data_IF_900389082062
#
_entry.id   IF_900389082062
#
_cell.length_a   1.000
_cell.length_b   1.000
_cell.length_c   1.000
_cell.angle_alpha   90.00
_cell.angle_beta   90.00
_cell.angle_gamma   90.00
#
_symmetry.space_group_name_H-M   'P 1'
#
loop_
_entity.id
_entity.type
_entity.pdbx_description
1 polymer ?
#
# COMPACT_ATOMS: atom_id res chain seq x y z
N UNK A 1 -42.09 86.87 10.87
CA UNK A 1 -43.56 85.83 11.88
C UNK A 1 -43.61 84.74 11.30
N UNK A 2 -44.04 83.29 12.09
CA UNK A 2 -44.62 82.33 11.36
C UNK A 2 -45.20 81.90 10.21
N UNK A 3 -44.35 80.59 9.94
CA UNK A 3 -44.29 79.04 9.63
C UNK A 3 -46.15 78.97 9.44
N UNK A 4 -46.29 77.83 8.50
CA UNK A 4 -46.57 76.81 8.24
C UNK A 4 -46.40 76.07 7.00
N UNK A 5 -46.44 74.33 7.76
CA UNK A 5 -46.32 73.20 6.64
C UNK A 5 -47.54 72.41 6.07
N UNK A 6 -47.73 71.92 4.88
CA UNK A 6 -48.12 70.90 4.54
C UNK A 6 -47.31 69.44 4.41
N UNK A 7 -47.29 68.52 4.45
CA UNK A 7 -46.58 67.19 4.65
C UNK A 7 -46.34 66.39 3.01
N UNK A 8 -45.38 65.91 2.69
CA UNK A 8 -45.07 64.45 1.40
C UNK A 8 -44.98 63.67 2.60
N UNK A 9 -46.06 62.95 1.89
CA UNK A 9 -45.67 61.19 2.41
C UNK A 9 -44.71 60.37 1.41
N UNK A 10 -44.00 60.24 2.48
CA UNK A 10 -42.84 59.03 1.90
C UNK A 10 -43.06 58.22 1.92
N UNK A 11 -43.61 56.95 0.63
CA UNK A 11 -44.03 55.85 0.91
C UNK A 11 -42.61 54.73 1.16
N UNK A 12 -42.46 53.70 2.25
CA UNK A 12 -41.43 53.51 2.56
C UNK A 12 -41.60 51.77 1.98
N UNK A 13 -41.45 51.15 1.00
CA UNK A 13 -41.34 50.15 0.02
C UNK A 13 -40.19 49.05 0.85
N UNK A 14 -40.63 48.38 1.77
CA UNK A 14 -39.90 47.43 2.31
C UNK A 14 -39.46 46.46 1.10
N UNK A 15 -38.51 45.79 0.61
CA UNK A 15 -37.75 44.63 -0.02
C UNK A 15 -37.46 43.62 1.21
N UNK A 16 -38.15 42.76 1.05
CA UNK A 16 -37.69 41.73 1.54
C UNK A 16 -37.05 40.82 0.91
N UNK A 17 -35.53 40.64 1.68
CA UNK A 17 -34.35 39.98 0.72
C UNK A 17 -34.73 38.68 1.18
N UNK A 18 -35.15 37.32 0.46
CA UNK A 18 -35.18 35.93 0.64
C UNK A 18 -33.76 35.19 -0.03
N UNK A 19 -33.68 35.17 1.31
CA UNK A 19 -31.78 34.38 1.13
C UNK A 19 -32.30 32.89 0.68
N UNK A 20 -31.91 32.76 -0.19
CA UNK A 20 -31.99 31.03 -0.68
C UNK A 20 -30.52 30.59 0.24
N UNK A 21 -30.78 29.75 0.61
CA UNK A 21 -29.67 28.36 1.17
C UNK A 21 -29.63 27.50 0.37
N UNK A 22 -28.70 27.62 -0.90
CA UNK A 22 -28.34 26.97 -1.89
C UNK A 22 -27.29 25.98 -0.54
N UNK A 23 -27.72 25.00 -0.21
CA UNK A 23 -26.65 23.47 -0.38
C UNK A 23 -25.88 22.94 -1.38
N UNK A 24 -24.87 23.60 -1.45
CA UNK A 24 -23.90 22.83 -2.47
C UNK A 24 -23.24 21.35 -1.98
N UNK A 25 -23.82 20.71 -2.59
CA UNK A 25 -23.25 18.98 -2.42
C UNK A 25 -22.24 19.15 -3.13
N UNK A 26 -20.72 19.41 -2.69
CA UNK A 26 -19.75 19.26 -3.22
C UNK A 26 -19.81 17.22 -3.40
N UNK A 27 -19.68 16.78 -4.73
CA UNK A 27 -19.79 15.04 -5.26
C UNK A 27 -18.21 15.07 -4.15
N UNK A 28 -18.27 13.76 -3.13
CA UNK A 28 -17.09 13.55 -3.04
C UNK A 28 -16.59 12.89 -3.42
N UNK A 29 -15.21 13.20 -3.58
CA UNK A 29 -14.24 12.28 -5.14
C UNK A 29 -14.27 10.77 -4.24
N UNK A 30 -14.36 10.23 -5.01
CA UNK A 30 -14.89 8.31 -5.13
C UNK A 30 -13.10 8.47 -5.13
N UNK A 31 -12.80 8.11 -3.99
CA UNK A 31 -11.16 7.48 -3.89
C UNK A 31 -10.83 6.16 -5.30
N UNK A 32 -9.96 6.04 -6.17
CA UNK A 32 -10.08 4.64 -6.83
C UNK A 32 -9.68 3.99 -5.95
N UNK A 33 -10.08 2.77 -6.40
CA UNK A 33 -9.63 1.26 -6.07
C UNK A 33 -7.99 1.68 -5.58
N UNK A 34 -7.28 1.16 -4.53
CA UNK A 34 -5.79 0.89 -4.52
C UNK A 34 -5.61 -0.20 -5.44
N UNK A 35 -4.49 0.10 -6.13
CA UNK A 35 -3.76 -0.60 -7.40
C UNK A 35 -2.58 -2.17 -6.41
N UNK A 36 -3.30 -3.65 -6.46
CA UNK A 36 -2.23 -4.27 -5.62
C UNK A 36 -0.87 -4.54 -6.87
N UNK A 37 -0.07 -4.86 -6.58
CA UNK A 37 1.20 -5.41 -7.29
C UNK A 37 1.52 -6.07 -6.61
N UNK A 38 2.67 -7.07 -7.06
CA UNK A 38 3.69 -7.71 -6.61
C UNK A 38 4.79 -6.93 -5.90
N UNK A 39 5.45 -7.81 -4.52
CA UNK A 39 6.47 -6.45 -3.67
C UNK A 39 7.77 -8.07 -3.98
N UNK A 40 7.38 -8.99 -3.17
CA UNK A 40 8.33 -10.12 -3.55
C UNK A 40 8.13 -11.02 -3.78
N UNK A 41 8.93 -12.06 -4.94
CA UNK A 41 8.58 -13.17 -5.60
C UNK A 41 10.13 -14.02 -5.86
N UNK A 42 9.56 -15.00 -5.53
CA UNK A 42 10.45 -16.36 -5.99
C UNK A 42 9.70 -17.67 -6.72
N UNK A 43 10.54 -17.66 -7.94
CA UNK A 43 9.27 -18.76 -8.69
C UNK A 43 10.26 -19.33 -9.45
N UNK A 44 11.50 -19.68 -9.08
CA UNK A 44 11.71 -21.09 -10.38
C UNK A 44 12.31 -22.38 -9.45
N UNK A 45 11.49 -23.31 -9.82
CA UNK A 45 11.20 -24.81 -9.00
C UNK A 45 12.31 -25.07 -8.96
N UNK A 46 12.98 -25.78 -7.76
CA UNK A 46 13.82 -26.87 -7.54
C UNK A 46 13.45 -27.68 -7.01
N UNK A 47 13.99 -28.14 -5.47
CA UNK A 47 13.91 -29.09 -4.63
C UNK A 47 12.18 -28.86 -4.38
N UNK A 48 11.84 -29.75 -2.80
CA UNK A 48 10.69 -29.39 -2.10
C UNK A 48 11.45 -30.08 -0.69
N UNK A 49 10.42 -29.26 0.54
CA UNK A 49 10.33 -30.01 1.81
C UNK A 49 9.15 -30.29 2.23
N UNK A 50 8.87 -31.67 2.79
CA UNK A 50 7.68 -31.29 3.31
C UNK A 50 7.32 -30.78 4.95
N UNK A 51 6.19 -29.84 4.42
CA UNK A 51 5.55 -28.56 5.81
C UNK A 51 5.95 -29.67 6.98
N UNK A 52 5.53 -30.58 7.29
CA UNK A 52 4.97 -31.83 8.46
C UNK A 52 5.71 -32.25 8.79
N UNK A 53 7.43 -32.12 8.33
CA UNK A 53 8.41 -33.11 8.99
C UNK A 53 9.19 -32.09 9.20
N UNK A 54 9.21 -30.96 8.77
CA UNK A 54 10.50 -29.79 9.31
C UNK A 54 9.95 -28.84 9.98
N UNK A 55 8.91 -28.79 10.81
CA UNK A 55 8.51 -27.42 11.36
C UNK A 55 9.18 -27.59 12.79
N UNK A 56 9.51 -26.22 12.73
CA UNK A 56 8.92 -24.76 12.37
C UNK A 56 9.56 -24.81 10.64
N UNK A 57 8.55 -24.20 9.79
CA UNK A 57 8.94 -24.11 8.39
C UNK A 57 8.88 -22.73 7.73
N UNK A 58 9.64 -22.14 7.35
CA UNK A 58 8.97 -20.88 6.96
C UNK A 58 10.16 -19.94 5.86
N UNK A 59 9.81 -18.89 5.65
CA UNK A 59 10.45 -17.80 4.26
C UNK A 59 10.69 -16.52 5.23
N UNK A 60 11.76 -16.09 5.29
CA UNK A 60 12.08 -14.47 5.87
C UNK A 60 12.30 -14.24 4.28
N UNK A 61 11.56 -12.51 4.61
CA UNK A 61 11.65 -11.94 3.47
C UNK A 61 11.62 -10.44 4.53
N UNK A 62 11.79 -9.07 3.40
CA UNK A 62 11.81 -7.75 3.88
C UNK A 62 10.83 -7.30 2.74
N UNK A 63 10.07 -7.01 3.22
CA UNK A 63 8.73 -5.99 2.17
C UNK A 63 9.21 -4.70 1.76
N UNK A 64 8.94 -4.08 0.55
CA UNK A 64 9.11 -2.69 0.00
C UNK A 64 7.99 -2.11 0.28
N UNK A 65 6.46 -2.67 0.28
CA UNK A 65 5.12 -1.84 0.38
C UNK A 65 4.89 -1.79 1.46
N UNK A 66 4.39 -1.15 2.28
CA UNK A 66 3.59 -0.73 3.75
C UNK A 66 2.52 -1.77 3.81
N UNK A 67 2.16 -2.41 2.93
CA UNK A 67 1.01 -3.13 3.20
C UNK A 67 1.13 -4.79 2.47
N UNK A 68 0.52 -6.07 3.16
CA UNK A 68 0.17 -7.20 2.66
C UNK A 68 -0.93 -7.53 2.68
N UNK A 69 -1.30 -7.80 1.22
CA UNK A 69 -2.95 -7.90 0.57
C UNK A 69 -2.82 -9.60 0.67
N UNK A 70 -2.14 -10.32 0.43
CA UNK A 70 -1.81 -11.43 -0.02
C UNK A 70 -0.06 -12.18 0.10
N UNK A 71 -0.49 -13.44 0.51
CA UNK A 71 0.77 -14.39 0.20
C UNK A 71 0.50 -15.60 -0.37
N UNK A 72 1.04 -15.84 -1.65
CA UNK A 72 1.06 -16.86 -2.08
C UNK A 72 2.19 -17.89 -2.26
N UNK A 73 1.88 -19.12 -1.97
CA UNK A 73 3.42 -20.38 -1.90
C UNK A 73 3.00 -21.48 -2.79
N UNK A 74 4.20 -22.18 -3.32
CA UNK A 74 3.85 -22.74 -4.06
C UNK A 74 3.67 -24.32 -3.31
N UNK A 75 2.91 -24.90 -3.02
CA UNK A 75 2.78 -26.52 -2.78
C UNK A 75 1.74 -27.58 -3.07
N UNK A 76 2.11 -28.74 -3.21
CA UNK A 76 1.69 -30.02 -3.36
C UNK A 76 1.22 -30.96 -2.19
N UNK A 77 -0.11 -31.07 -2.23
CA UNK A 77 -0.69 -31.88 -1.27
C UNK A 77 -0.49 -33.47 -1.30
N UNK A 78 0.24 -33.86 -1.16
CA UNK A 78 1.35 -35.76 -1.52
C UNK A 78 0.16 -36.69 -0.58
N UNK A 79 -0.81 -36.05 0.58
CA UNK A 79 -2.02 -36.65 0.88
C UNK A 79 -2.98 -37.76 0.16
N UNK A 80 -3.67 -38.55 0.68
CA UNK A 80 -4.85 -39.76 -0.45
C UNK A 80 -6.05 -38.07 -0.07
N UNK A 81 -6.33 -37.55 1.02
CA UNK A 81 -7.38 -36.63 1.47
C UNK A 81 -7.20 -35.07 1.20
N UNK A 82 -8.05 -34.24 1.66
CA UNK A 82 -8.00 -33.26 2.16
C UNK A 82 -7.16 -32.15 2.93
N UNK A 83 -6.15 -31.38 2.64
CA UNK A 83 -4.80 -31.22 3.75
C UNK A 83 -5.03 -30.00 4.28
N UNK A 84 -5.43 -29.30 5.37
CA UNK A 84 -5.99 -28.20 5.67
C UNK A 84 -4.19 -27.98 5.79
N UNK A 85 -4.21 -26.46 5.28
CA UNK A 85 -2.67 -25.90 5.04
C UNK A 85 -3.46 -24.22 5.75
N UNK A 86 -2.04 -23.97 7.18
CA UNK A 86 -2.03 -22.51 7.63
C UNK A 86 -1.37 -21.83 7.47
N UNK A 87 -0.84 -20.80 7.14
CA UNK A 87 -0.10 -19.23 6.60
C UNK A 87 0.06 -18.49 7.77
N UNK A 88 0.71 -18.27 8.60
CA UNK A 88 1.39 -16.96 9.54
C UNK A 88 2.03 -16.21 9.26
N UNK A 89 1.92 -15.17 9.61
CA UNK A 89 3.16 -13.75 8.84
C UNK A 89 3.91 -13.73 10.18
N UNK A 90 5.05 -13.38 10.58
CA UNK A 90 5.33 -12.92 11.65
C UNK A 90 6.42 -12.02 11.85
N UNK A 91 6.45 -10.97 13.16
CA UNK A 91 7.78 -10.30 12.81
C UNK A 91 9.11 -10.87 13.06
N UNK A 92 10.31 -10.39 12.46
CA UNK A 92 11.65 -10.31 12.81
C UNK A 92 12.06 -11.94 12.10
N UNK A 93 11.48 -13.24 13.24
CA UNK A 93 12.02 -14.52 12.99
C UNK A 93 11.01 -15.79 13.18
N UNK A 94 10.77 -16.84 12.74
CA UNK A 94 10.11 -17.22 12.96
C UNK A 94 9.80 -18.39 14.11
N UNK A 95 10.42 -17.69 15.31
CA UNK A 95 10.15 -17.47 16.76
C UNK A 95 9.16 -16.30 17.23
N UNK A 96 9.49 -15.15 16.53
CA UNK A 96 8.50 -13.83 16.56
C UNK A 96 7.05 -13.52 16.48
N UNK A 97 6.67 -12.81 16.80
CA UNK A 97 4.97 -12.80 17.22
C UNK A 97 4.65 -12.79 15.75
N UNK A 98 3.27 -13.58 16.08
CA UNK A 98 2.67 -13.44 14.73
C UNK A 98 1.51 -12.27 14.61
N UNK A 99 1.37 -12.25 13.68
CA UNK A 99 0.60 -11.12 12.95
C UNK A 99 -0.14 -11.27 12.09
N UNK A 100 -0.62 -12.28 11.87
CA UNK A 100 -1.80 -12.42 11.24
C UNK A 100 -1.46 -14.18 10.85
N UNK A 101 -2.85 -14.48 10.83
CA UNK A 101 -2.91 -16.47 10.12
C UNK A 101 -4.21 -16.64 9.61
N UNK A 102 -3.89 -17.01 8.38
CA UNK A 102 -4.82 -17.76 7.52
C UNK A 102 -4.95 -19.16 7.63
N UNK A 103 -5.75 -19.45 6.91
CA UNK A 103 -6.10 -21.02 6.49
C UNK A 103 -6.66 -21.19 5.40
N UNK A 104 -6.20 -22.31 4.44
CA UNK A 104 -6.87 -23.18 3.59
C UNK A 104 -7.04 -24.26 3.52
N UNK A 105 -8.09 -25.29 2.85
CA UNK A 105 -8.29 -26.37 2.40
C UNK A 105 -7.63 -26.27 1.08
N UNK A 106 -6.20 -27.92 0.92
CA UNK A 106 -5.75 -28.29 0.32
C UNK A 106 -6.36 -29.65 -0.41
N UNK A 107 -6.84 -30.07 -2.09
CA UNK A 107 -7.41 -30.71 -2.37
C UNK A 107 -6.56 -32.40 -2.41
N UNK A 108 -7.01 -33.20 -2.28
CA UNK A 108 -5.78 -34.38 -2.50
C UNK A 108 -5.31 -33.94 -4.26
N UNK A 109 -3.84 -34.52 -3.91
CA UNK A 109 -3.27 -34.62 -5.06
C UNK A 109 -2.89 -33.02 -5.44
N UNK A 110 -2.94 -32.09 -5.29
CA UNK A 110 -3.62 -30.48 -5.84
C UNK A 110 -1.67 -29.99 -5.87
N UNK A 111 -0.96 -29.56 -6.57
CA UNK A 111 -0.30 -28.82 -6.80
C UNK A 111 -0.58 -27.90 -7.77
N UNK A 112 0.45 -26.19 -6.87
CA UNK A 112 0.29 -25.18 -7.42
C UNK A 112 0.57 -23.93 -6.57
N UNK A 113 0.11 -22.85 -7.37
CA UNK A 113 0.09 -21.71 -5.97
C UNK A 113 -0.84 -21.20 -5.56
N UNK A 114 -0.88 -21.37 -3.84
CA UNK A 114 -2.33 -21.31 -3.29
C UNK A 114 -1.99 -19.75 -2.74
N UNK A 115 -3.49 -18.84 -2.77
CA UNK A 115 -3.17 -17.77 -2.04
C UNK A 115 -3.86 -17.73 -0.93
N UNK A 116 -3.76 -16.60 0.07
CA UNK A 116 -3.66 -16.59 1.46
C UNK A 116 -4.02 -14.81 1.62
N UNK A 117 -5.37 -14.88 1.44
CA UNK A 117 -5.57 -13.31 1.43
C UNK A 117 -6.15 -12.22 2.41
N UNK A 118 -5.51 -11.16 2.58
CA UNK A 118 -5.81 -10.14 4.24
C UNK A 118 -7.19 -9.33 3.55
N UNK A 119 -7.96 -8.98 4.45
CA UNK A 119 -8.96 -8.33 3.79
C UNK A 119 -9.36 -8.27 5.98
N UNK A 120 -9.16 -6.99 6.05
CA UNK A 120 -8.44 -5.77 5.58
C UNK A 120 -7.05 -6.32 5.35
N UNK A 121 -6.26 -5.30 4.55
CA UNK A 121 -4.27 -5.70 4.16
C UNK A 121 -3.98 -6.06 5.14
N UNK A 122 -2.85 -6.77 5.64
CA UNK A 122 -2.01 -6.63 6.90
C UNK A 122 -0.71 -5.50 6.89
N UNK A 123 -1.01 -4.67 7.49
CA UNK A 123 0.33 -3.50 7.82
C UNK A 123 1.71 -4.13 7.70
N UNK A 124 2.55 -4.00 7.48
CA UNK A 124 3.78 -3.89 7.18
C UNK A 124 4.96 -3.04 7.20
N UNK A 125 5.91 -2.79 7.77
CA UNK A 125 7.01 -1.49 7.66
C UNK A 125 8.17 -2.31 6.71
N UNK A 126 7.84 -1.25 5.99
CA UNK A 126 8.99 -1.48 4.38
C UNK A 126 10.64 -1.71 5.38
N UNK A 127 11.13 -2.47 4.67
CA UNK A 127 13.38 -2.38 5.00
C UNK A 127 13.02 -3.37 6.16
N UNK A 128 11.76 -4.10 7.23
CA UNK A 128 11.99 -4.77 8.14
C UNK A 128 11.52 -5.87 7.86
N UNK A 129 12.32 -7.47 8.30
CA UNK A 129 12.58 -8.60 8.30
C UNK A 129 10.91 -9.33 9.01
N UNK A 130 10.23 -9.93 8.20
CA UNK A 130 9.69 -10.74 8.37
C UNK A 130 9.42 -12.39 8.22
N UNK A 131 8.53 -13.13 8.30
CA UNK A 131 8.58 -14.57 8.09
C UNK A 131 7.20 -15.22 8.21
N UNK A 132 7.18 -15.67 6.83
CA UNK A 132 5.90 -16.49 6.46
C UNK A 132 6.29 -18.13 7.00
N UNK A 133 5.26 -18.24 7.90
CA UNK A 133 5.34 -20.23 8.57
C UNK A 133 4.24 -20.73 8.26
N UNK A 134 4.61 -21.91 7.53
CA UNK A 134 3.41 -22.79 7.14
C UNK A 134 3.63 -23.83 7.77
N UNK A 135 2.18 -24.21 8.78
CA UNK A 135 1.78 -24.96 9.41
C UNK A 135 0.44 -25.92 8.71
N UNK A 136 0.73 -27.36 9.21
CA UNK A 136 -0.05 -28.25 8.16
C UNK A 136 0.60 -29.75 9.16
N UNK A 137 -0.49 -30.43 9.43
CA UNK A 137 -0.53 -31.73 10.08
C UNK A 137 -0.21 -33.20 9.13
N UNK A 138 -0.44 -32.30 7.88
CA UNK A 138 -0.70 -33.51 6.52
C UNK A 138 0.81 -33.51 5.76
N UNK A 139 1.08 -34.36 5.11
CA UNK A 139 2.03 -34.40 4.32
C UNK A 139 1.93 -33.54 2.80
N UNK A 140 2.04 -32.22 3.39
CA UNK A 140 2.18 -31.15 1.92
C UNK A 140 3.58 -30.68 1.83
N UNK A 141 3.59 -30.47 0.73
CA UNK A 141 5.23 -30.16 0.46
C UNK A 141 5.26 -28.40 -0.11
N UNK A 142 5.97 -27.61 0.81
CA UNK A 142 6.52 -26.33 -0.07
C UNK A 142 7.98 -26.90 -1.29
N UNK A 143 7.62 -26.49 -1.60
CA UNK A 143 8.79 -26.35 -3.06
C UNK A 143 9.66 -25.49 -2.89
N UNK A 144 11.38 -25.26 -2.81
CA UNK A 144 12.22 -24.31 -3.49
C UNK A 144 12.61 -24.21 -3.98
N UNK A 145 13.61 -23.07 -4.22
CA UNK A 145 14.48 -22.80 -5.52
C UNK A 145 16.00 -23.35 -5.37
N UNK A 146 16.57 -23.71 -6.19
CA UNK A 146 18.12 -24.15 -5.45
C UNK A 146 18.80 -22.78 -6.44
N UNK A 147 18.55 -22.25 -7.01
CA UNK A 147 19.62 -20.55 -7.48
C UNK A 147 19.12 -19.74 -6.07
N UNK A 148 18.29 -19.74 -5.26
CA UNK A 148 18.42 -18.26 -4.57
C UNK A 148 16.89 -17.47 -5.36
N UNK A 149 16.45 -16.80 -4.50
CA UNK A 149 15.67 -15.44 -4.20
C UNK A 149 16.71 -14.04 -4.87
N UNK A 150 16.50 -13.09 -5.47
CA UNK A 150 17.30 -12.06 -5.14
C UNK A 150 16.42 -10.69 -3.81
N UNK A 151 17.47 -10.66 -3.14
CA UNK A 151 17.43 -9.67 -1.87
C UNK A 151 17.51 -10.70 -0.60
N UNK A 152 18.48 -11.56 -0.53
CA UNK A 152 18.51 -12.13 1.13
C UNK A 152 17.53 -13.00 1.39
N UNK A 153 16.79 -13.35 0.50
CA UNK A 153 15.86 -14.34 1.57
C UNK A 153 16.10 -15.68 1.85
N UNK A 154 15.74 -15.83 2.95
CA UNK A 154 16.30 -17.52 3.71
C UNK A 154 15.01 -18.32 3.53
N UNK A 155 14.86 -19.54 3.50
CA UNK A 155 14.38 -20.48 4.34
C UNK A 155 14.45 -20.93 5.40
N UNK A 156 13.58 -21.48 5.88
CA UNK A 156 13.94 -21.98 7.63
C UNK A 156 13.20 -23.26 7.90
N UNK A 157 13.99 -24.12 7.83
CA UNK A 157 13.71 -25.60 8.21
C UNK A 157 14.23 -26.02 8.76
N UNK A 158 13.25 -26.63 10.32
CA UNK A 158 13.66 -27.18 11.30
C UNK A 158 13.79 -26.15 12.39
N UNK A 159 13.18 -25.06 12.05
CA UNK A 159 13.67 -23.86 12.58
C UNK A 159 15.18 -22.70 12.13
N UNK A 160 15.99 -23.77 11.62
CA UNK A 160 17.40 -23.06 10.60
C UNK A 160 17.40 -22.18 9.90
N UNK A 161 18.01 -21.50 9.42
CA UNK A 161 18.11 -20.73 8.40
C UNK A 161 18.76 -21.60 7.07
N UNK A 162 18.52 -21.45 5.85
CA UNK A 162 19.58 -21.95 4.86
C UNK A 162 19.73 -20.64 3.60
N UNK A 163 20.59 -21.28 2.64
CA UNK A 163 20.89 -20.03 1.50
C UNK A 163 19.82 -19.99 0.64
N UNK A 164 19.42 -20.94 0.32
CA UNK A 164 17.98 -21.07 -0.85
C UNK A 164 16.98 -20.24 -0.28
N UNK A 165 15.53 -21.04 -1.16
CA UNK A 165 14.36 -20.10 -0.20
C UNK A 165 13.12 -21.14 -0.76
N UNK A 166 11.99 -21.11 -0.24
CA UNK A 166 11.43 -21.72 -1.00
C UNK A 166 10.54 -20.91 -1.46
N UNK A 167 9.62 -21.16 -2.51
CA UNK A 167 8.51 -20.58 -3.38
C UNK A 167 7.44 -19.91 -3.14
N UNK A 168 7.28 -18.34 -3.22
CA UNK A 168 6.88 -17.66 -2.54
C UNK A 168 6.16 -16.27 -3.33
N UNK A 169 5.16 -15.34 -3.33
CA UNK A 169 5.14 -14.25 -3.86
C UNK A 169 4.15 -13.36 -2.96
N UNK A 170 4.79 -12.49 -2.79
CA UNK A 170 3.76 -11.08 -1.55
C UNK A 170 3.06 -10.60 -2.63
N UNK A 171 2.11 -9.36 -2.61
CA UNK A 171 1.62 -8.77 -2.86
C UNK A 171 0.63 -7.79 -2.22
N UNK A 172 1.16 -6.46 -2.06
CA UNK A 172 0.67 -5.31 -1.28
C UNK A 172 0.35 -3.78 -2.72
N UNK A 173 -0.63 -3.18 -1.32
CA UNK A 173 -0.86 -1.97 -2.66
C UNK A 173 -0.06 -1.46 -2.61
N UNK A 174 0.48 -0.95 -4.01
CA UNK A 174 1.22 0.10 -4.72
C UNK A 174 1.10 1.47 -3.83
N UNK A 175 2.02 1.94 -3.46
CA UNK A 175 2.62 2.85 -2.93
C UNK A 175 1.82 4.76 -3.66
N UNK A 176 0.71 4.99 -3.72
CA UNK A 176 0.17 6.25 -4.30
C UNK A 176 -0.04 7.37 -3.10
N UNK A 177 0.06 8.58 -4.19
CA UNK A 177 0.24 9.50 -3.36
C UNK A 177 -0.45 10.95 -4.02
N UNK A 178 -1.75 11.38 -3.83
CA UNK A 178 -2.50 12.13 -4.04
C UNK A 178 -1.39 13.35 -3.89
N UNK A 179 -1.39 14.44 -5.42
CA UNK A 179 -0.79 15.51 -5.34
C UNK A 179 -1.96 16.41 -5.43
N UNK A 180 -1.81 17.62 -4.29
CA UNK A 180 -2.47 18.94 -4.47
C UNK A 180 -1.90 19.97 -4.56
N UNK A 181 -1.92 20.91 -5.81
CA UNK A 181 -1.56 22.33 -5.47
C UNK A 181 -2.92 23.39 -4.97
N UNK A 182 -2.43 24.13 -3.92
CA UNK A 182 -2.94 24.72 -3.46
C UNK A 182 -3.50 26.45 -3.99
N UNK A 183 -2.60 26.14 -4.81
CA UNK A 183 -2.47 27.59 -5.89
C UNK A 183 -3.12 27.34 -7.51
N UNK A 184 -3.91 27.66 -7.95
CA UNK A 184 -4.39 27.32 -9.40
C UNK A 184 -3.73 28.04 -10.44
N UNK A 185 -3.23 29.51 -9.79
CA UNK A 185 -2.39 30.35 -10.32
C UNK A 185 -1.27 30.66 -9.55
N UNK A 186 -0.12 30.90 -10.11
CA UNK A 186 0.76 31.88 -9.45
C UNK A 186 1.11 33.09 -10.72
N UNK A 187 1.27 34.01 -10.40
CA UNK A 187 1.90 35.30 -11.32
C UNK A 187 3.00 36.06 -10.25
N UNK A 188 3.89 36.36 -11.17
CA UNK A 188 5.20 36.69 -10.48
C UNK A 188 5.92 38.09 -11.28
N UNK A 189 5.91 39.04 -10.68
CA UNK A 189 6.31 40.13 -11.44
C UNK A 189 8.42 40.42 -11.16
N UNK A 190 8.81 40.70 -12.46
CA UNK A 190 10.28 40.76 -12.51
C UNK A 190 10.61 41.18 -11.50
N UNK A 191 12.01 40.53 -10.57
CA UNK A 191 12.23 40.65 -9.77
C UNK A 191 11.70 40.12 -8.09
N UNK A 192 10.72 39.49 -8.26
CA UNK A 192 9.70 39.03 -7.00
C UNK A 192 10.27 37.63 -6.65
N UNK A 193 9.41 36.86 -5.55
CA UNK A 193 9.49 35.49 -5.58
C UNK A 193 8.51 35.14 -5.16
N UNK A 194 7.86 34.17 -5.73
CA UNK A 194 6.77 33.44 -5.56
C UNK A 194 6.69 32.48 -4.82
N UNK A 195 6.27 31.79 -3.62
CA UNK A 195 6.07 30.53 -2.91
C UNK A 195 5.21 29.61 -3.56
N UNK A 196 5.19 28.56 -4.21
CA UNK A 196 3.77 27.67 -4.23
C UNK A 196 4.57 26.21 -3.31
N UNK A 197 3.07 26.54 -2.36
CA UNK A 197 3.21 24.97 -1.54
C UNK A 197 2.90 23.86 -2.31
N UNK A 198 3.39 22.33 -2.62
CA UNK A 198 2.81 21.31 -3.18
C UNK A 198 2.34 20.33 -1.65
N UNK A 199 1.57 19.80 -1.57
CA UNK A 199 1.06 19.54 -1.12
C UNK A 199 1.06 17.68 -1.30
N UNK A 200 2.18 16.73 -0.69
CA UNK A 200 1.80 15.53 -0.90
C UNK A 200 1.15 14.76 0.12
N UNK A 201 0.23 14.12 0.16
CA UNK A 201 -0.39 13.01 1.08
C UNK A 201 -0.21 11.73 0.19
N UNK A 202 0.70 11.02 1.09
CA UNK A 202 1.04 9.63 0.54
C UNK A 202 -0.46 8.93 1.26
N UNK A 203 -1.16 7.85 0.50
CA UNK A 203 -2.58 7.36 1.09
C UNK A 203 -1.63 6.13 1.79
N UNK A 204 -0.96 5.75 1.49
CA UNK A 204 -0.35 3.73 2.35
C UNK A 204 0.78 4.08 2.90
N UNK A 205 1.58 4.67 3.53
CA UNK A 205 2.67 5.30 4.01
C UNK A 205 3.70 4.82 3.18
N UNK A 206 3.74 5.66 2.05
CA UNK A 206 4.63 5.03 0.84
C UNK A 206 5.87 5.85 0.98
N UNK A 207 6.86 5.33 0.90
CA UNK A 207 8.67 5.73 0.69
C UNK A 207 8.77 5.28 -0.23
N UNK A 208 9.48 6.11 -1.21
CA UNK A 208 10.19 6.75 -2.34
C UNK A 208 10.10 8.12 -2.79
N UNK A 209 11.14 8.38 -3.71
CA UNK A 209 11.32 9.35 -4.39
C UNK A 209 10.43 10.12 -5.23
N UNK A 210 10.03 11.07 -4.91
CA UNK A 210 8.60 11.98 -6.03
C UNK A 210 9.72 12.72 -7.11
N UNK A 211 9.81 12.63 -8.55
CA UNK A 211 10.52 13.15 -9.11
C UNK A 211 9.39 14.30 -9.22
N UNK A 212 10.09 15.57 -8.86
CA UNK A 212 8.85 16.76 -9.72
C UNK A 212 9.89 17.36 -10.96
N UNK A 213 8.92 17.39 -12.00
CA UNK A 213 9.47 18.04 -13.01
C UNK A 213 8.44 19.46 -13.50
N UNK A 214 9.04 20.21 -13.85
CA UNK A 214 8.62 21.25 -14.82
C UNK A 214 8.70 21.16 -16.36
N UNK A 215 7.87 21.69 -16.27
CA UNK A 215 7.26 21.81 -18.35
C UNK A 215 6.66 22.40 -18.69
N UNK A 216 7.29 23.58 -19.56
CA UNK A 216 8.23 23.60 -20.38
C UNK A 216 9.88 23.87 -19.40
N UNK A 217 11.00 23.55 -20.29
CA UNK A 217 12.06 24.06 -19.06
C UNK A 217 12.19 25.25 -19.50
N UNK A 218 11.95 26.02 -18.31
CA UNK A 218 12.00 27.78 -18.39
C UNK A 218 13.27 27.79 -17.59
N UNK A 219 14.29 27.07 -17.86
CA UNK A 219 15.68 27.75 -17.60
C UNK A 219 16.54 28.87 -18.03
N UNK A 220 16.06 28.28 -19.81
CA UNK A 220 16.51 29.69 -20.53
C UNK A 220 15.74 30.78 -20.59
N UNK A 221 14.76 30.76 -19.65
CA UNK A 221 14.13 32.12 -19.24
C UNK A 221 14.38 33.14 -17.82
N UNK A 222 15.80 32.41 -17.10
CA UNK A 222 15.62 33.39 -15.54
C UNK A 222 15.51 32.42 -15.40
N UNK A 223 14.78 31.83 -15.18
CA UNK A 223 13.24 30.96 -14.18
C UNK A 223 14.26 29.92 -13.39
N UNK A 224 14.77 30.15 -12.10
CA UNK A 224 15.05 29.28 -10.93
C UNK A 224 14.29 28.69 -10.15
N UNK A 225 14.37 27.40 -10.18
CA UNK A 225 13.66 26.84 -8.67
C UNK A 225 15.02 25.86 -8.22
N UNK A 226 14.26 26.56 -6.74
CA UNK A 226 14.78 26.02 -5.33
C UNK A 226 13.93 25.04 -4.70
N UNK A 227 14.66 23.67 -4.20
CA UNK A 227 12.97 23.41 -3.87
C UNK A 227 14.32 23.15 -2.22
N UNK A 228 13.57 23.47 -0.90
CA UNK A 228 13.87 23.91 0.12
C UNK A 228 12.90 22.23 1.04
N UNK A 229 13.82 21.85 1.38
CA UNK A 229 13.61 20.71 2.88
C UNK A 229 14.02 21.53 4.21
N UNK A 230 12.51 21.82 4.46
CA UNK A 230 12.57 21.83 5.87
C UNK A 230 12.49 21.08 7.42
#
# INVERSE_FOLDING_TARGET
MERARHPAGLALLGQIFSVALLLSVSPTPIAAAPVEIYDRACTTPGGWDYINYHMPIGEAFVPRLGTLTSVEVYVENRFGSPSPLTLKVRRGSITGPVLASKGVVIGPGAKGWVSFEFSPALEVEPGRTYVIELVTDRPVVWYVTDSGCADGQQRITDGSPWMNAYLFKTKGYKPDFEMGLNTTEVTIEQGETAHVEVTLTPLYRAQGDIPLMVSPDTSEHGLTFEFSDD
#
